data_IF_080478823870
#
_entry.id   IF_080478823870
#
_cell.length_a   1.000
_cell.length_b   1.000
_cell.length_c   1.000
_cell.angle_alpha   90.00
_cell.angle_beta   90.00
_cell.angle_gamma   90.00
#
_symmetry.space_group_name_H-M   'P 1'
#
loop_
_entity.id
_entity.type
_entity.pdbx_description
1 polymer ?
#
# COMPACT_ATOMS: atom_id res chain seq x y z
N UNK A 1 -34.68 5.44 0.70
CA UNK A 1 -34.04 6.39 -0.44
C UNK A 1 -32.51 5.71 -0.44
N UNK A 2 -32.10 5.49 -1.60
CA UNK A 2 -30.74 5.42 -2.12
C UNK A 2 -29.66 5.94 -1.60
N UNK A 3 -28.83 4.74 -0.10
CA UNK A 3 -27.82 5.63 0.79
C UNK A 3 -26.87 5.98 -0.54
N UNK A 4 -26.61 5.86 -1.93
CA UNK A 4 -25.78 6.09 -2.64
C UNK A 4 -26.07 7.83 -3.13
N UNK A 5 -27.25 7.90 -3.15
CA UNK A 5 -27.99 9.18 -4.00
C UNK A 5 -27.54 10.20 -2.32
N UNK A 6 -27.95 9.87 -1.29
CA UNK A 6 -27.76 10.49 0.00
C UNK A 6 -26.11 10.79 0.22
N UNK A 7 -25.23 10.05 0.24
CA UNK A 7 -24.18 10.15 0.04
C UNK A 7 -23.37 11.34 -1.17
N UNK A 8 -24.05 11.07 -2.21
CA UNK A 8 -23.54 11.98 -3.43
C UNK A 8 -24.20 13.53 -2.80
N UNK A 9 -25.20 13.90 -1.92
CA UNK A 9 -25.75 14.92 -1.77
C UNK A 9 -24.98 15.66 -0.41
N UNK A 10 -24.80 14.45 0.32
CA UNK A 10 -23.46 15.14 1.45
C UNK A 10 -22.14 15.65 0.88
N UNK A 11 -21.58 15.09 -0.14
CA UNK A 11 -20.75 15.32 -0.57
C UNK A 11 -20.71 16.72 -1.47
N UNK A 12 -22.15 17.09 -2.03
CA UNK A 12 -21.89 17.93 -2.52
C UNK A 12 -22.29 18.80 -2.05
N UNK A 13 -22.23 19.08 -0.89
CA UNK A 13 -23.09 19.98 0.49
C UNK A 13 -21.75 20.28 1.02
N UNK A 14 -20.55 19.61 0.63
CA UNK A 14 -19.40 20.13 1.86
C UNK A 14 -18.29 20.71 1.45
N UNK A 15 -18.50 21.72 2.17
CA UNK A 15 -17.30 22.81 2.18
C UNK A 15 -15.86 22.55 2.44
N UNK A 16 -15.34 21.58 2.70
CA UNK A 16 -14.53 20.93 3.38
C UNK A 16 -14.60 19.59 3.34
N UNK A 17 -13.27 18.61 2.82
CA UNK A 17 -13.27 16.82 2.42
C UNK A 17 -12.13 16.75 2.68
N UNK A 18 -11.69 15.60 3.82
CA UNK A 18 -10.45 14.70 4.11
C UNK A 18 -11.34 14.12 3.24
N UNK A 19 -9.92 13.20 2.66
CA UNK A 19 -9.83 11.76 2.07
C UNK A 19 -8.18 11.31 3.00
N UNK A 20 -9.30 9.98 3.57
CA UNK A 20 -7.82 8.73 4.03
C UNK A 20 -7.99 7.81 3.13
N UNK A 21 -6.91 7.65 2.74
CA UNK A 21 -6.24 6.79 2.03
C UNK A 21 -5.11 5.98 2.12
N UNK A 22 -4.99 4.61 1.43
CA UNK A 22 -3.86 3.63 1.34
C UNK A 22 -3.61 3.34 0.45
N UNK A 23 -1.54 2.61 0.47
CA UNK A 23 -1.55 2.00 -0.92
C UNK A 23 -2.86 1.57 -1.97
N UNK A 24 -3.78 0.85 -1.04
CA UNK A 24 -4.77 0.39 -2.40
C UNK A 24 -5.30 1.21 -3.44
N UNK A 25 -5.39 2.83 -3.64
CA UNK A 25 -6.09 3.18 -3.81
C UNK A 25 -4.72 3.12 -5.38
N UNK A 26 -4.08 2.84 -5.50
CA UNK A 26 -2.71 2.47 -6.74
C UNK A 26 -2.64 1.49 -6.83
N UNK A 27 -3.49 0.14 -6.70
CA UNK A 27 -3.20 -0.97 -6.89
C UNK A 27 -3.63 -0.77 -8.82
N UNK A 28 -4.98 -0.29 -8.82
CA UNK A 28 -5.43 -0.02 -10.73
C UNK A 28 -4.25 0.86 -11.30
N UNK A 29 -3.06 1.27 -10.89
CA UNK A 29 -2.30 1.52 -11.58
C UNK A 29 -0.97 1.34 -11.46
N UNK A 30 -1.15 -0.20 -11.42
CA UNK A 30 -0.07 -1.29 -11.15
C UNK A 30 1.32 -1.44 -9.83
N UNK A 31 0.51 -0.69 -8.69
CA UNK A 31 1.15 -0.47 -7.55
C UNK A 31 1.19 -1.25 -6.78
N UNK A 32 1.63 -2.33 -6.53
CA UNK A 32 1.22 -3.20 -5.41
C UNK A 32 0.96 -2.56 -4.05
N UNK A 33 -0.11 -3.38 -3.18
CA UNK A 33 -0.40 -2.80 -1.98
C UNK A 33 0.75 -3.73 -0.59
N UNK A 34 0.54 -3.29 0.19
CA UNK A 34 1.40 -3.97 1.27
C UNK A 34 0.58 -5.48 1.37
N UNK A 35 -0.66 -5.19 2.15
CA UNK A 35 -0.88 -6.02 3.07
C UNK A 35 -2.12 -6.93 2.55
N UNK A 36 -2.55 -6.55 1.66
CA UNK A 36 -3.49 -7.29 0.94
C UNK A 36 -3.15 -8.93 0.55
N UNK A 37 -4.00 -10.08 0.53
CA UNK A 37 -4.03 -11.38 -0.28
C UNK A 37 -2.58 -11.49 -0.59
N UNK A 38 -2.77 -10.57 -1.89
CA UNK A 38 -1.59 -10.71 -3.19
C UNK A 38 -0.69 -9.55 -2.65
N UNK A 39 -0.87 -9.35 -1.53
CA UNK A 39 0.18 -7.65 -1.14
C UNK A 39 1.53 -8.01 -1.00
N UNK A 40 2.39 -7.29 -1.54
CA UNK A 40 4.06 -7.46 -0.77
C UNK A 40 4.39 -8.41 0.39
N UNK A 41 3.39 -8.37 1.11
CA UNK A 41 4.08 -9.02 2.32
C UNK A 41 3.19 -10.62 2.91
N UNK A 42 2.67 -10.48 1.55
CA UNK A 42 1.55 -12.24 1.71
C UNK A 42 2.36 -13.34 2.02
N UNK A 43 3.73 -13.12 1.96
CA UNK A 43 4.65 -14.66 1.76
C UNK A 43 5.68 -14.23 2.91
N UNK A 44 5.45 -13.00 4.15
CA UNK A 44 6.51 -13.04 4.75
C UNK A 44 5.85 -13.06 6.00
N UNK A 45 6.16 -13.69 6.98
CA UNK A 45 5.74 -14.17 8.46
C UNK A 45 6.04 -12.97 8.83
N UNK A 46 7.06 -12.41 9.22
CA UNK A 46 7.68 -11.57 10.35
C UNK A 46 8.11 -9.97 9.93
N UNK A 47 7.03 -9.65 8.57
CA UNK A 47 7.67 -8.19 8.05
C UNK A 47 7.54 -7.03 8.94
N UNK A 48 6.62 -7.40 9.95
CA UNK A 48 6.84 -6.02 11.03
C UNK A 48 7.95 -5.56 11.61
N UNK A 49 8.92 -7.14 11.66
CA UNK A 49 10.05 -6.60 12.46
C UNK A 49 10.99 -6.60 11.44
N UNK A 50 10.84 -6.99 10.37
CA UNK A 50 11.92 -6.43 9.08
C UNK A 50 11.38 -4.69 9.33
N UNK A 51 10.20 -4.30 8.86
CA UNK A 51 10.09 -3.19 8.83
C UNK A 51 10.79 -2.00 9.71
N UNK A 52 11.11 -2.48 11.23
CA UNK A 52 10.81 -2.35 12.36
C UNK A 52 12.32 -0.93 12.58
N UNK A 53 12.32 0.00 13.18
CA UNK A 53 13.74 0.84 13.61
C UNK A 53 14.53 -0.17 13.73
N UNK A 54 14.76 -1.01 14.70
CA UNK A 54 15.22 -1.64 15.38
C UNK A 54 15.90 -2.85 14.65
N UNK A 55 15.15 -3.17 13.70
CA UNK A 55 16.14 -3.95 12.63
C UNK A 55 16.78 -3.50 11.77
N UNK A 56 15.94 -2.08 11.46
CA UNK A 56 16.98 -1.34 10.23
C UNK A 56 18.73 -1.05 11.23
N UNK A 57 18.28 -0.14 12.16
CA UNK A 57 19.62 -0.38 13.33
C UNK A 57 20.71 -1.06 13.37
N UNK A 58 20.28 -2.35 13.48
CA UNK A 58 20.87 -3.21 13.27
C UNK A 58 21.49 -3.94 12.49
N UNK A 59 20.39 -4.41 10.80
CA UNK A 59 21.07 -4.52 9.84
C UNK A 59 20.71 -4.16 8.51
N UNK A 60 21.50 -2.73 8.02
CA UNK A 60 20.63 -1.42 7.76
C UNK A 60 21.12 -1.99 6.15
N UNK A 61 21.98 -3.11 5.61
CA UNK A 61 22.64 -3.30 4.60
C UNK A 61 21.08 -4.82 4.23
N UNK A 62 20.61 -5.25 4.71
CA UNK A 62 19.85 -6.61 4.83
C UNK A 62 18.50 -5.82 4.88
N UNK A 63 18.07 -5.07 5.16
CA UNK A 63 17.11 -4.00 5.54
C UNK A 63 16.61 -3.64 4.04
N UNK A 64 17.48 -2.80 3.28
CA UNK A 64 18.05 -2.41 1.80
C UNK A 64 17.84 -3.39 0.75
N UNK A 65 18.16 -4.75 1.11
CA UNK A 65 18.53 -6.06 0.00
C UNK A 65 17.05 -5.94 -0.06
N UNK A 66 16.43 -6.25 1.15
CA UNK A 66 15.02 -6.98 1.54
C UNK A 66 14.02 -5.78 0.71
N UNK A 67 13.77 -4.69 0.98
CA UNK A 67 13.15 -3.58 0.12
C UNK A 67 13.53 -4.05 -1.23
N UNK A 68 14.67 -3.88 -1.98
CA UNK A 68 14.88 -4.28 -2.99
C UNK A 68 14.56 -5.42 -4.18
N UNK A 69 14.29 -6.62 -2.87
CA UNK A 69 14.25 -8.06 -3.99
C UNK A 69 12.92 -7.60 -3.48
N UNK A 70 11.87 -7.66 -2.70
CA UNK A 70 10.71 -7.04 -2.67
C UNK A 70 9.90 -6.13 -4.01
N UNK A 71 10.70 -4.85 -4.07
CA UNK A 71 10.44 -4.19 -5.22
C UNK A 71 10.92 -5.06 -6.80
N UNK A 72 11.62 -5.41 -6.79
CA UNK A 72 12.36 -6.79 -7.82
C UNK A 72 11.20 -8.16 -8.32
N UNK A 73 10.60 -8.57 -6.96
CA UNK A 73 9.78 -10.05 -7.26
C UNK A 73 9.06 -9.65 -8.03
N UNK A 74 8.05 -8.16 -8.05
CA UNK A 74 6.97 -8.27 -9.63
C UNK A 74 7.33 -7.33 -10.21
N UNK A 75 8.14 -7.80 -11.31
CA UNK A 75 8.72 -7.05 -12.72
C UNK A 75 7.34 -6.76 -12.99
N UNK A 76 6.46 -7.22 -13.40
CA UNK A 76 4.96 -6.82 -13.88
C UNK A 76 4.38 -5.49 -13.34
N UNK A 77 4.68 -4.97 -12.10
CA UNK A 77 3.95 -4.13 -11.50
C UNK A 77 4.27 -2.61 -12.38
N UNK A 78 5.28 -2.29 -13.37
CA UNK A 78 6.02 -1.68 -13.26
C UNK A 78 5.95 -1.18 -14.85
N UNK A 79 5.29 -2.37 -15.93
CA UNK A 79 5.31 -2.78 -17.41
C UNK A 79 4.53 -1.54 -17.82
N UNK A 80 3.54 -1.06 -17.87
CA UNK A 80 2.27 0.04 -17.74
C UNK A 80 1.93 0.76 -17.40
N UNK A 81 3.15 1.40 -17.20
CA UNK A 81 3.50 3.40 -17.45
C UNK A 81 4.55 3.20 -18.29
#
# INVERSE_FOLDING_TARGET
>A
MDVTKELAMRIARANRIAVLTGAGMSTESGIPDFRSENGIYAQEEDVEYYLSEYYFAKNPVDFWQRLISWRLSRPEDCRDL
#
